data_IF_173229080265
#
_entry.id   IF_173229080265
#
_cell.length_a   1.000
_cell.length_b   1.000
_cell.length_c   1.000
_cell.angle_alpha   90.00
_cell.angle_beta   90.00
_cell.angle_gamma   90.00
#
_symmetry.space_group_name_H-M   'P 1'
#
loop_
_entity.id
_entity.type
_entity.pdbx_description
1 polymer ?
#
# COMPACT_ATOMS: atom_id res chain seq x y z
N UNK A 1 2.14 -46.48 -21.86
CA UNK A 1 1.38 -46.64 -23.17
C UNK A 1 -0.12 -46.59 -22.62
N UNK A 2 -0.74 -45.09 -23.12
CA UNK A 2 -1.57 -44.58 -24.64
C UNK A 2 -1.44 -43.09 -24.65
N UNK A 3 -1.18 -43.18 -25.74
CA UNK A 3 -0.61 -41.42 -26.49
C UNK A 3 -2.46 -41.19 -27.01
N UNK A 4 -3.12 -40.10 -27.29
CA UNK A 4 -4.12 -39.72 -27.85
C UNK A 4 -4.44 -38.24 -27.15
N UNK A 5 -3.89 -37.07 -27.19
CA UNK A 5 -3.95 -36.37 -28.26
C UNK A 5 -4.97 -35.87 -28.43
N UNK A 6 -5.28 -33.97 -28.85
CA UNK A 6 -6.60 -33.40 -29.11
C UNK A 6 -7.28 -32.85 -27.71
N UNK A 7 -7.56 -31.41 -28.04
CA UNK A 7 -7.05 -30.24 -28.49
C UNK A 7 -7.09 -29.07 -27.54
N UNK A 8 -6.07 -28.35 -27.26
CA UNK A 8 -5.80 -27.16 -28.21
C UNK A 8 -7.59 -26.61 -28.23
N UNK A 9 -8.08 -26.18 -26.76
CA UNK A 9 -8.46 -24.20 -26.97
C UNK A 9 -7.62 -23.71 -26.40
N UNK A 10 -7.21 -22.39 -27.68
CA UNK A 10 -7.73 -21.35 -28.11
C UNK A 10 -7.51 -20.20 -27.26
N UNK A 11 -5.96 -19.54 -27.63
CA UNK A 11 -6.16 -18.27 -26.98
C UNK A 11 -7.32 -17.33 -26.62
N UNK A 12 -7.27 -17.16 -26.07
CA UNK A 12 -8.96 -15.97 -25.72
C UNK A 12 -8.30 -14.34 -25.15
N UNK A 13 -7.62 -13.65 -26.73
CA UNK A 13 -7.70 -12.37 -26.68
C UNK A 13 -7.06 -11.50 -25.36
N UNK A 14 -5.90 -11.66 -25.52
CA UNK A 14 -5.30 -9.94 -24.80
C UNK A 14 -5.60 -9.16 -25.98
N UNK A 15 -6.89 -7.95 -25.73
CA UNK A 15 -7.07 -7.29 -26.51
C UNK A 15 -8.49 -6.24 -25.76
N UNK A 16 -8.25 -5.93 -24.94
CA UNK A 16 -8.73 -4.61 -24.21
C UNK A 16 -7.82 -3.87 -23.41
N UNK A 17 -7.37 -2.70 -23.08
CA UNK A 17 -7.37 -1.75 -23.98
C UNK A 17 -6.56 -1.12 -23.91
N UNK A 18 -5.58 -0.72 -25.48
CA UNK A 18 -4.57 0.00 -25.17
C UNK A 18 -5.03 0.90 -26.80
N UNK A 19 -5.84 2.05 -26.57
CA UNK A 19 -5.96 2.92 -27.82
C UNK A 19 -4.96 3.97 -27.48
N UNK A 20 -3.88 3.94 -28.73
CA UNK A 20 -3.31 5.31 -28.98
C UNK A 20 -4.68 6.33 -29.24
N UNK A 21 -4.86 7.31 -28.59
CA UNK A 21 -6.03 8.53 -29.35
C UNK A 21 -4.88 8.96 -29.63
N UNK A 22 -5.28 8.93 -31.60
CA UNK A 22 -5.22 9.71 -32.64
C UNK A 22 -5.20 11.28 -32.38
N UNK A 23 -4.18 11.78 -32.06
CA UNK A 23 -4.19 13.30 -32.00
C UNK A 23 -4.66 14.09 -33.26
N UNK A 24 -5.92 14.16 -33.52
CA UNK A 24 -6.85 15.47 -34.12
C UNK A 24 -6.65 16.55 -33.18
N UNK A 25 -6.00 17.61 -34.05
CA UNK A 25 -5.36 18.85 -33.44
C UNK A 25 -7.31 19.31 -32.90
N UNK A 26 -7.16 19.72 -32.15
CA UNK A 26 -8.74 20.64 -31.47
C UNK A 26 -8.13 21.96 -31.33
N UNK A 27 -8.20 22.69 -32.42
CA UNK A 27 -8.75 24.41 -32.54
C UNK A 27 -8.73 24.39 -31.45
N UNK A 28 -7.74 25.65 -30.52
CA UNK A 28 -7.66 26.40 -29.56
C UNK A 28 -9.09 27.17 -29.63
N UNK A 29 -9.85 26.80 -28.67
CA UNK A 29 -11.08 27.51 -28.62
C UNK A 29 -10.12 28.25 -27.05
N UNK A 30 -10.26 29.18 -26.92
CA UNK A 30 -9.66 29.91 -25.56
C UNK A 30 -10.62 29.45 -24.22
N UNK A 31 -10.13 28.41 -23.69
CA UNK A 31 -10.93 28.15 -22.20
C UNK A 31 -11.12 29.57 -21.67
N UNK A 32 -11.89 30.26 -20.82
CA UNK A 32 -11.48 31.26 -20.28
C UNK A 32 -11.25 30.93 -18.71
N UNK A 33 -10.02 31.09 -18.36
CA UNK A 33 -9.17 31.33 -17.71
C UNK A 33 -10.70 31.47 -16.24
N UNK A 34 -10.45 30.27 -14.93
CA UNK A 34 -11.37 30.28 -14.09
C UNK A 34 -10.24 30.94 -13.21
N UNK A 35 -10.70 32.18 -11.91
CA UNK A 35 -9.94 32.77 -11.27
C UNK A 35 -9.33 31.82 -10.50
N UNK A 36 -7.90 32.12 -10.50
CA UNK A 36 -7.13 31.74 -9.66
C UNK A 36 -7.44 31.44 -8.22
N UNK A 37 -7.26 30.54 -7.48
CA UNK A 37 -7.54 30.79 -5.92
C UNK A 37 -6.85 31.28 -5.21
N UNK A 38 -7.59 32.66 -4.52
CA UNK A 38 -7.08 33.78 -3.89
C UNK A 38 -6.62 33.04 -2.51
N UNK A 39 -5.39 32.99 -2.22
CA UNK A 39 -4.92 32.71 -0.92
C UNK A 39 -5.08 34.03 0.05
N UNK A 40 -5.18 33.95 1.37
CA UNK A 40 -5.35 35.12 2.27
C UNK A 40 -3.91 35.62 2.22
N UNK A 41 -3.85 36.89 2.05
CA UNK A 41 -2.58 37.82 2.47
C UNK A 41 -1.51 37.49 3.96
N UNK A 42 -2.48 37.08 4.89
CA UNK A 42 -2.38 37.29 5.97
C UNK A 42 -1.71 35.79 6.57
N UNK A 43 -1.49 34.57 5.70
CA UNK A 43 -1.02 33.37 5.60
C UNK A 43 0.12 33.47 6.66
N UNK A 44 1.04 33.06 7.54
CA UNK A 44 2.45 32.75 8.70
C UNK A 44 2.73 32.20 7.27
N UNK A 45 4.32 32.61 7.59
CA UNK A 45 5.46 32.24 6.72
C UNK A 45 5.50 30.66 7.18
N UNK A 46 5.34 29.58 5.89
CA UNK A 46 5.26 28.21 6.00
C UNK A 46 6.81 28.51 6.87
N UNK A 47 7.58 27.68 8.23
CA UNK A 47 8.40 27.07 8.12
C UNK A 47 8.94 26.24 7.36
N UNK A 48 10.12 26.10 6.82
CA UNK A 48 10.55 24.88 6.18
C UNK A 48 10.85 24.17 6.86
N UNK A 49 10.22 22.86 7.11
CA UNK A 49 11.20 21.67 8.06
C UNK A 49 11.98 20.95 6.85
N UNK A 50 13.35 21.17 7.01
CA UNK A 50 14.30 20.40 6.50
C UNK A 50 13.81 18.71 6.47
N UNK A 51 13.83 17.94 5.72
CA UNK A 51 13.56 16.83 5.75
C UNK A 51 14.86 15.72 6.35
N UNK A 52 14.88 15.68 7.59
CA UNK A 52 16.05 14.74 8.69
C UNK A 52 15.97 13.38 7.37
N UNK A 53 17.08 13.20 7.32
CA UNK A 53 17.43 11.71 6.84
C UNK A 53 17.04 10.63 7.70
N UNK A 54 15.75 10.09 7.49
CA UNK A 54 15.18 9.46 8.43
C UNK A 54 15.58 7.80 8.55
N UNK A 55 15.43 7.32 9.88
CA UNK A 55 15.66 6.14 10.06
C UNK A 55 15.59 4.87 8.75
N UNK A 56 15.69 3.02 8.37
CA UNK A 56 15.12 2.76 7.70
C UNK A 56 13.72 3.05 7.54
N UNK A 57 13.38 2.96 6.07
CA UNK A 57 11.94 3.56 5.68
C UNK A 57 10.83 2.39 5.93
N UNK A 58 11.74 1.14 5.74
CA UNK A 58 10.76 0.00 6.01
C UNK A 58 11.83 -1.16 6.65
N UNK A 59 10.69 -1.92 7.09
CA UNK A 59 11.21 -3.01 8.25
C UNK A 59 12.02 -3.99 7.34
N UNK A 60 11.85 -4.27 6.50
CA UNK A 60 12.50 -5.19 5.25
C UNK A 60 13.91 -4.83 5.31
N UNK A 61 14.43 -3.45 5.07
CA UNK A 61 15.33 -2.40 5.45
C UNK A 61 15.93 -2.57 6.59
N UNK A 62 15.60 -2.77 7.55
CA UNK A 62 16.14 -2.65 9.19
C UNK A 62 16.08 -3.86 9.84
N UNK A 63 15.52 -5.26 9.52
CA UNK A 63 15.52 -6.34 10.28
C UNK A 63 15.79 -7.67 9.02
N UNK A 64 15.67 -7.51 7.92
CA UNK A 64 15.77 -7.98 6.52
C UNK A 64 14.61 -8.75 5.93
N UNK A 65 14.79 -9.31 4.89
CA UNK A 65 13.52 -10.14 4.05
C UNK A 65 12.86 -11.23 5.21
N UNK A 66 13.74 -12.22 5.71
CA UNK A 66 13.30 -13.28 6.25
C UNK A 66 12.41 -12.74 7.56
N UNK A 67 12.78 -11.95 8.85
CA UNK A 67 12.59 -11.67 9.98
C UNK A 67 11.34 -10.64 9.54
N UNK A 68 11.60 -9.55 8.64
CA UNK A 68 10.16 -8.80 8.20
C UNK A 68 9.58 -9.49 7.91
N UNK A 69 9.15 -10.60 7.30
CA UNK A 69 7.92 -11.26 6.79
C UNK A 69 7.62 -12.27 8.04
N UNK A 70 8.40 -12.83 8.42
CA UNK A 70 7.64 -12.97 9.96
C UNK A 70 6.74 -12.41 10.98
N UNK A 71 7.25 -10.97 11.06
CA UNK A 71 6.88 -9.99 11.40
C UNK A 71 5.56 -9.92 11.41
N UNK A 72 5.23 -9.58 10.24
CA UNK A 72 4.27 -9.20 8.95
C UNK A 72 3.50 -10.15 9.02
N UNK A 73 3.81 -11.30 8.87
CA UNK A 73 3.09 -12.52 8.95
C UNK A 73 2.29 -12.91 10.60
N UNK A 74 2.78 -11.91 11.59
CA UNK A 74 2.77 -12.05 12.92
C UNK A 74 1.32 -11.13 13.01
N UNK A 75 1.72 -10.05 12.75
CA UNK A 75 1.05 -9.27 12.28
C UNK A 75 -0.57 -9.43 11.76
N UNK A 76 -0.56 -10.21 10.51
CA UNK A 76 -1.88 -10.00 10.45
C UNK A 76 -2.66 -11.14 10.35
N UNK A 77 -1.43 -12.22 11.30
CA UNK A 77 -2.30 -13.63 12.16
C UNK A 77 -3.24 -12.89 13.49
N UNK A 78 -3.00 -11.85 14.04
CA UNK A 78 -3.33 -11.44 15.11
C UNK A 78 -4.12 -10.03 14.72
N UNK A 79 -4.54 -9.32 13.32
CA UNK A 79 -5.18 -8.79 13.17
C UNK A 79 -6.73 -8.77 12.75
N UNK A 80 -7.60 -8.37 13.53
CA UNK A 80 -8.97 -8.41 13.34
C UNK A 80 -9.54 -7.40 11.94
N UNK A 81 -8.97 -6.27 11.24
CA UNK A 81 -9.31 -5.44 10.25
C UNK A 81 -8.93 -6.22 8.53
N UNK A 82 -9.92 -6.28 8.09
CA UNK A 82 -10.16 -6.32 6.61
C UNK A 82 -8.80 -6.10 5.88
N UNK A 83 -8.08 -4.96 6.25
CA UNK A 83 -6.82 -4.12 5.62
C UNK A 83 -5.92 -3.71 6.52
N UNK A 84 -5.19 -4.21 7.37
CA UNK A 84 -4.42 -3.56 8.32
C UNK A 84 -3.21 -3.24 7.91
N UNK A 85 -2.50 -2.58 8.54
CA UNK A 85 -1.38 -1.74 7.97
C UNK A 85 0.23 -2.79 8.32
N UNK A 86 0.04 -3.83 8.29
CA UNK A 86 0.64 -4.95 8.09
C UNK A 86 1.35 -4.94 6.72
N UNK A 87 3.08 -4.48 6.86
CA UNK A 87 3.28 -4.24 5.67
C UNK A 87 4.65 -4.10 5.60
N UNK A 88 5.78 -5.44 5.40
CA UNK A 88 7.68 -5.43 5.40
C UNK A 88 7.74 -3.97 4.63
N UNK A 89 7.35 -2.98 3.80
CA UNK A 89 7.53 -1.67 3.53
C UNK A 89 7.07 -0.34 4.80
N UNK A 90 6.52 -0.59 5.49
CA UNK A 90 6.02 0.05 6.88
C UNK A 90 7.42 -0.36 7.52
N UNK A 91 7.71 0.86 8.48
CA UNK A 91 8.93 0.71 9.80
C UNK A 91 8.31 -0.62 10.48
N UNK A 92 9.76 -1.09 11.31
CA UNK A 92 9.51 -2.61 12.16
C UNK A 92 8.47 -2.16 13.26
N UNK A 93 8.67 -0.64 14.09
CA UNK A 93 7.84 -0.59 15.10
C UNK A 93 6.60 0.15 14.67
N UNK A 94 6.11 0.55 13.52
CA UNK A 94 4.48 0.40 12.85
C UNK A 94 3.73 -0.32 13.23
N UNK A 95 5.11 -1.83 12.04
CA UNK A 95 4.39 -3.17 12.44
C UNK A 95 4.18 -3.86 13.31
N UNK A 96 5.14 -3.32 14.92
CA UNK A 96 5.27 -4.20 15.79
C UNK A 96 3.84 -3.59 16.87
N UNK A 97 3.74 -2.03 16.69
CA UNK A 97 2.82 -1.07 17.46
C UNK A 97 1.83 -1.97 17.04
N UNK A 98 1.06 -2.40 15.55
CA UNK A 98 -0.28 -2.78 15.30
C UNK A 98 -0.11 -4.24 15.77
N UNK A 99 1.11 -5.27 16.11
CA UNK A 99 0.27 -6.80 16.64
C UNK A 99 0.10 -6.25 18.42
N UNK A 100 0.68 -5.51 18.95
CA UNK A 100 0.52 -5.02 20.56
C UNK A 100 -0.89 -4.33 20.47
N UNK A 101 -1.95 -3.43 19.51
CA UNK A 101 -2.37 -2.79 19.73
C UNK A 101 -3.88 -4.10 19.01
N UNK A 102 -3.52 -4.73 18.89
CA UNK A 102 -4.69 -6.30 18.38
C UNK A 102 -4.86 -7.30 19.16
N UNK A 103 -3.38 -7.03 19.76
CA UNK A 103 -3.50 -8.21 21.19
C UNK A 103 -3.63 -7.96 22.32
N UNK A 104 -3.87 -6.67 22.58
CA UNK A 104 -4.39 -6.02 23.69
C UNK A 104 -6.12 -5.90 23.47
N UNK A 105 -6.54 -5.78 22.27
CA UNK A 105 -7.94 -6.00 21.84
C UNK A 105 -8.75 -7.27 22.03
N UNK A 106 -7.61 -8.31 21.15
CA UNK A 106 -7.97 -10.09 21.49
C UNK A 106 -8.09 -10.40 23.17
N UNK A 107 -6.67 -9.81 24.26
CA UNK A 107 -6.51 -10.36 25.18
C UNK A 107 -7.94 -9.80 26.27
N UNK A 108 -8.27 -8.51 26.19
CA UNK A 108 -9.57 -7.54 26.75
C UNK A 108 -10.76 -8.87 26.45
N UNK A 109 -10.76 -9.19 25.32
CA UNK A 109 -12.20 -10.09 24.87
C UNK A 109 -12.26 -11.72 25.00
N UNK A 110 -11.03 -11.89 25.47
CA UNK A 110 -10.66 -13.04 26.44
C UNK A 110 -10.48 -14.05 25.63
N UNK A 111 -10.18 -13.83 24.53
CA UNK A 111 -9.26 -15.19 23.38
C UNK A 111 -8.50 -14.69 22.39
N UNK A 112 -7.24 -14.61 22.92
CA UNK A 112 -6.16 -13.75 21.80
C UNK A 112 -5.44 -15.16 21.34
N UNK A 113 -5.39 -15.24 20.26
CA UNK A 113 -4.32 -15.86 19.25
C UNK A 113 -3.01 -16.33 19.80
N UNK A 114 -2.70 -17.83 19.48
CA UNK A 114 -1.33 -17.88 19.97
C UNK A 114 0.06 -16.90 19.75
N UNK A 115 -0.24 -16.52 18.59
CA UNK A 115 0.95 -15.50 17.94
C UNK A 115 0.75 -14.37 18.86
N UNK A 116 -0.21 -14.04 19.89
CA UNK A 116 0.01 -13.19 21.04
C UNK A 116 0.65 -13.49 22.10
N UNK A 117 1.17 -14.56 22.11
CA UNK A 117 1.95 -14.59 23.18
C UNK A 117 3.69 -15.16 23.22
N UNK A 118 4.01 -14.26 21.78
CA UNK A 118 5.25 -14.79 21.52
C UNK A 118 6.08 -13.45 21.87
#
# INVERSE_FOLDING_TARGET
MRLTVLALFAAGALAACGQPAEKAPAETAPAAAAPAPIMPDDAPPQEEVTPVAGPPRSCLDEIGAEASARLVARCIAVSPATHPPCNAANDCASVQGEIDRACAIWTRDGNPPAECAA
#
